data_IF_863587260405
#
_entry.id   IF_863587260405
#
_cell.length_a   1.000
_cell.length_b   1.000
_cell.length_c   1.000
_cell.angle_alpha   90.00
_cell.angle_beta   90.00
_cell.angle_gamma   90.00
#
_symmetry.space_group_name_H-M   'P 1'
#
loop_
_entity.id
_entity.type
_entity.pdbx_description
1 polymer ?
#
# COMPACT_ATOMS: atom_id res chain seq x y z
N UNK A 1 6.18 -17.30 -49.97
CA UNK A 1 6.30 -18.09 -49.83
C UNK A 1 7.46 -17.55 -48.23
N UNK A 2 8.42 -16.16 -48.69
CA UNK A 2 9.01 -16.19 -47.32
C UNK A 2 8.17 -14.76 -46.65
N UNK A 3 7.51 -14.58 -47.02
CA UNK A 3 6.86 -13.06 -46.20
C UNK A 3 5.70 -13.73 -44.64
N UNK A 4 5.21 -15.49 -45.81
CA UNK A 4 4.23 -15.75 -44.64
C UNK A 4 4.61 -16.16 -43.48
N UNK A 5 5.85 -16.48 -43.51
CA UNK A 5 6.82 -17.47 -41.88
C UNK A 5 6.80 -15.91 -40.95
N UNK A 6 6.78 -15.07 -41.46
CA UNK A 6 7.03 -13.50 -40.41
C UNK A 6 5.84 -12.82 -39.90
N UNK A 7 4.75 -13.36 -40.73
CA UNK A 7 3.07 -12.74 -40.17
C UNK A 7 2.89 -13.79 -39.34
N UNK A 8 3.21 -15.49 -39.59
CA UNK A 8 2.65 -16.00 -38.25
C UNK A 8 3.65 -16.22 -37.13
N UNK A 9 4.88 -15.28 -36.98
CA UNK A 9 5.64 -14.83 -35.51
C UNK A 9 5.01 -13.79 -35.07
N UNK A 10 4.24 -12.82 -36.19
CA UNK A 10 4.12 -12.10 -35.09
C UNK A 10 2.17 -11.98 -34.12
N UNK A 11 2.06 -12.73 -35.03
CA UNK A 11 0.59 -13.36 -34.20
C UNK A 11 0.77 -14.20 -32.85
N UNK A 12 2.01 -15.05 -32.45
CA UNK A 12 2.32 -15.74 -31.63
C UNK A 12 2.82 -14.74 -30.41
N UNK A 13 2.84 -13.69 -30.41
CA UNK A 13 3.77 -12.77 -29.24
C UNK A 13 2.35 -12.21 -28.46
N UNK A 14 1.44 -11.85 -28.81
CA UNK A 14 0.23 -11.26 -28.45
C UNK A 14 -0.68 -11.66 -27.30
N UNK A 15 -0.18 -12.97 -27.00
CA UNK A 15 -1.15 -13.99 -26.23
C UNK A 15 -0.50 -13.98 -24.84
N UNK A 16 0.11 -13.57 -24.31
CA UNK A 16 1.20 -13.73 -23.43
C UNK A 16 1.32 -12.53 -22.17
N UNK A 17 0.12 -11.70 -22.84
CA UNK A 17 -0.16 -11.30 -20.84
C UNK A 17 -0.72 -11.79 -20.22
N UNK A 18 0.17 -12.24 -19.01
CA UNK A 18 -1.14 -12.86 -17.97
C UNK A 18 -1.40 -11.72 -17.27
N UNK A 19 -2.96 -11.76 -17.34
CA UNK A 19 -3.69 -10.91 -16.07
C UNK A 19 -3.31 -10.64 -15.07
N UNK A 20 -2.88 -9.76 -14.65
CA UNK A 20 -2.88 -9.85 -13.23
C UNK A 20 -4.23 -9.52 -12.64
N UNK A 21 -4.38 -10.67 -11.80
CA UNK A 21 -5.76 -10.97 -11.12
C UNK A 21 -5.45 -10.47 -10.02
N UNK A 22 -5.89 -9.37 -9.21
CA UNK A 22 -5.69 -9.35 -7.88
C UNK A 22 -6.98 -9.97 -6.90
N UNK A 23 -6.60 -11.07 -6.36
CA UNK A 23 -7.19 -11.77 -5.65
C UNK A 23 -7.00 -11.89 -4.55
N UNK A 24 -7.77 -11.83 -3.50
CA UNK A 24 -7.46 -11.53 -1.60
C UNK A 24 -6.60 -12.61 -1.26
N UNK A 25 -4.98 -12.49 -1.07
CA UNK A 25 -4.38 -13.11 -0.35
C UNK A 25 -4.69 -13.84 1.08
N UNK A 26 -5.15 -13.17 1.78
CA UNK A 26 -5.85 -13.77 3.00
C UNK A 26 -6.94 -12.80 3.52
N UNK A 27 -7.95 -13.54 4.34
CA UNK A 27 -8.52 -12.93 5.09
C UNK A 27 -8.42 -13.19 6.31
N UNK A 28 -8.25 -12.61 7.48
CA UNK A 28 -8.32 -13.26 9.20
C UNK A 28 -9.14 -12.18 9.85
N UNK A 29 -9.76 -12.78 10.68
CA UNK A 29 -10.62 -12.16 11.93
C UNK A 29 -10.60 -13.02 13.04
N UNK A 30 -9.68 -12.16 14.22
CA UNK A 30 -9.59 -12.57 15.42
C UNK A 30 -10.16 -12.00 16.40
N UNK A 31 -10.68 -12.51 17.84
CA UNK A 31 -11.12 -11.65 19.02
C UNK A 31 -9.76 -11.09 19.42
N UNK A 32 -9.89 -9.94 19.48
CA UNK A 32 -8.68 -9.09 19.99
C UNK A 32 -8.32 -9.26 21.54
N UNK A 33 -9.03 -9.69 22.23
CA UNK A 33 -8.68 -10.00 23.79
C UNK A 33 -8.58 -11.10 24.21
N UNK A 34 -8.98 -12.59 23.25
CA UNK A 34 -8.49 -13.71 23.70
C UNK A 34 -7.48 -14.38 22.56
N UNK A 35 -7.18 -13.65 21.14
CA UNK A 35 -6.80 -14.43 20.10
C UNK A 35 -7.59 -15.14 19.40
N UNK A 36 -8.36 -15.66 19.91
CA UNK A 36 -9.05 -16.56 18.94
C UNK A 36 -9.46 -16.45 17.79
N UNK A 37 -8.98 -16.81 16.76
CA UNK A 37 -9.06 -16.95 15.04
C UNK A 37 -10.64 -17.48 15.10
N UNK A 38 -11.54 -16.57 14.71
CA UNK A 38 -12.89 -16.75 14.30
C UNK A 38 -13.33 -17.20 12.95
N UNK A 39 -12.48 -16.34 12.19
CA UNK A 39 -12.53 -16.69 10.58
C UNK A 39 -10.80 -16.32 9.88
N UNK A 40 -10.71 -17.50 8.90
CA UNK A 40 -9.35 -17.41 8.41
C UNK A 40 -9.45 -18.55 7.05
N UNK A 41 -9.08 -17.53 5.79
CA UNK A 41 -9.34 -18.27 4.60
C UNK A 41 -8.30 -17.46 3.74
N UNK A 42 -7.84 -18.31 2.85
CA UNK A 42 -6.13 -18.36 1.81
C UNK A 42 -5.08 -18.45 3.00
N UNK A 43 -4.41 -17.69 1.94
CA UNK A 43 -2.61 -18.02 3.14
C UNK A 43 -2.40 -16.75 3.52
N UNK A 44 -2.77 -16.96 5.05
CA UNK A 44 -2.12 -15.67 6.01
C UNK A 44 -1.00 -15.89 6.48
N UNK A 45 0.37 -16.55 5.89
CA UNK A 45 1.23 -16.88 6.78
C UNK A 45 2.43 -16.32 5.95
N UNK A 46 2.18 -16.05 4.26
CA UNK A 46 2.75 -15.49 3.49
C UNK A 46 2.79 -14.24 3.66
N UNK A 47 4.38 -13.48 4.12
CA UNK A 47 4.82 -12.12 4.20
C UNK A 47 4.70 -11.27 3.51
N UNK A 48 3.71 -10.16 3.32
CA UNK A 48 4.18 -9.49 2.09
C UNK A 48 4.40 -7.50 2.70
N UNK A 49 4.68 -6.79 1.36
CA UNK A 49 4.72 -5.43 1.85
C UNK A 49 3.76 -4.58 2.75
N UNK A 50 4.07 -3.92 3.96
CA UNK A 50 2.68 -3.80 4.69
C UNK A 50 2.15 -2.33 4.10
N UNK A 51 3.18 -1.71 3.05
CA UNK A 51 3.00 -0.22 2.10
C UNK A 51 2.52 0.77 3.61
N UNK A 52 1.16 1.21 3.07
CA UNK A 52 0.37 2.50 3.96
C UNK A 52 -0.24 2.03 5.64
N UNK A 53 0.08 0.68 5.39
CA UNK A 53 -0.58 0.07 6.90
C UNK A 53 0.74 0.10 8.25
N UNK A 54 1.81 0.10 8.07
CA UNK A 54 2.86 0.76 8.30
C UNK A 54 2.98 1.72 9.29
N UNK A 55 2.43 2.26 8.96
CA UNK A 55 2.16 4.05 9.79
C UNK A 55 1.37 3.63 11.07
N UNK A 56 0.58 2.36 11.62
CA UNK A 56 0.45 1.75 12.71
C UNK A 56 1.57 1.99 13.55
N UNK A 57 2.73 1.29 12.81
CA UNK A 57 3.50 0.80 13.85
C UNK A 57 4.68 2.61 14.08
N UNK A 58 4.71 3.20 12.85
CA UNK A 58 5.35 4.77 13.00
C UNK A 58 5.11 5.30 13.66
N UNK A 59 3.40 5.35 14.11
CA UNK A 59 2.65 6.14 14.86
C UNK A 59 3.26 5.76 16.52
N UNK A 60 2.96 4.45 16.69
CA UNK A 60 3.42 3.98 17.83
C UNK A 60 4.78 4.26 18.07
N UNK A 61 5.68 4.63 17.38
CA UNK A 61 7.14 4.91 17.57
C UNK A 61 7.45 6.14 18.01
N UNK A 62 6.49 6.95 17.16
CA UNK A 62 6.45 8.09 17.34
C UNK A 62 5.94 9.65 18.68
N UNK A 63 4.49 8.30 18.83
CA UNK A 63 4.09 8.87 20.16
C UNK A 63 5.47 8.44 21.64
N UNK A 64 5.70 7.46 21.46
CA UNK A 64 6.84 7.26 22.10
C UNK A 64 8.10 7.46 22.41
N UNK A 65 8.84 8.20 21.57
CA UNK A 65 9.72 8.76 21.56
C UNK A 65 9.05 10.58 21.29
N UNK A 66 7.93 11.06 21.48
CA UNK A 66 7.53 12.14 21.99
C UNK A 66 8.04 13.09 20.61
N UNK A 67 7.87 12.47 19.17
CA UNK A 67 7.67 13.09 18.35
C UNK A 67 6.41 13.61 17.58
N UNK A 68 5.80 12.59 17.93
CA UNK A 68 4.46 13.21 18.06
C UNK A 68 3.51 13.41 19.31
N UNK A 69 2.87 14.20 19.48
CA UNK A 69 2.34 14.87 20.46
C UNK A 69 0.58 14.39 20.84
N UNK A 70 0.75 14.50 19.49
CA UNK A 70 -1.29 14.71 19.57
C UNK A 70 -1.87 14.16 18.34
N UNK A 71 -3.09 14.29 18.37
CA UNK A 71 -3.69 13.91 16.61
C UNK A 71 -3.25 15.13 15.64
N UNK A 72 -2.76 16.23 16.15
CA UNK A 72 -3.00 17.14 15.53
C UNK A 72 -1.28 18.10 15.40
N UNK A 73 -0.52 17.21 16.13
CA UNK A 73 0.75 18.08 16.99
C UNK A 73 2.23 16.71 16.50
N UNK A 74 3.06 16.87 15.59
CA UNK A 74 3.23 18.51 14.86
C UNK A 74 2.81 18.69 13.49
N UNK A 75 2.63 19.64 13.15
CA UNK A 75 2.15 19.62 11.64
C UNK A 75 3.13 20.02 11.27
N UNK A 76 3.69 18.99 10.54
CA UNK A 76 5.13 19.33 9.02
C UNK A 76 4.69 20.15 7.76
N UNK A 77 5.45 20.80 7.31
CA UNK A 77 5.27 21.82 6.04
C UNK A 77 5.84 20.94 4.82
N UNK A 78 5.08 20.98 3.59
CA UNK A 78 5.59 20.47 2.88
C UNK A 78 6.96 20.86 2.62
N UNK A 79 7.86 20.28 1.90
CA UNK A 79 9.39 21.27 1.35
C UNK A 79 9.48 21.04 -0.30
N UNK A 80 10.06 21.72 -1.04
CA UNK A 80 10.43 21.40 -2.49
C UNK A 80 11.33 20.01 -1.93
N UNK A 81 10.99 19.38 -3.09
CA UNK A 81 11.71 18.18 -2.95
C UNK A 81 11.20 16.87 -2.78
N UNK A 82 10.95 17.24 -1.79
CA UNK A 82 9.33 16.10 -1.30
C UNK A 82 8.61 15.31 -2.46
N UNK A 83 8.34 14.22 -2.78
CA UNK A 83 7.77 13.22 -2.95
C UNK A 83 6.22 13.55 -3.14
N UNK A 84 5.76 14.33 -4.45
CA UNK A 84 4.64 15.12 -4.46
C UNK A 84 3.73 13.96 -5.52
N UNK A 85 3.70 12.89 -5.55
CA UNK A 85 3.20 12.13 -6.95
C UNK A 85 1.35 11.93 -6.72
N UNK A 86 0.83 12.31 -5.55
CA UNK A 86 -1.06 12.40 -5.11
C UNK A 86 -0.99 14.05 -5.90
N UNK A 87 0.38 15.01 -6.33
CA UNK A 87 -0.24 16.23 -6.70
C UNK A 87 -0.45 17.34 -6.04
N UNK A 88 -1.45 18.71 -5.98
CA UNK A 88 -1.56 19.50 -4.77
C UNK A 88 -1.72 19.51 -3.50
N UNK A 89 -2.71 18.00 -3.12
CA UNK A 89 -3.04 17.75 -2.09
C UNK A 89 -2.01 17.05 -1.13
N UNK A 90 -1.19 16.69 -1.77
CA UNK A 90 0.66 16.48 -1.31
C UNK A 90 1.49 16.99 -0.66
N UNK A 91 1.49 18.88 -1.29
CA UNK A 91 1.79 19.85 -1.08
C UNK A 91 1.41 20.61 0.20
N UNK A 92 0.26 19.94 0.89
CA UNK A 92 -0.09 20.68 2.10
C UNK A 92 0.48 20.41 3.44
N UNK A 93 0.64 21.29 4.62
CA UNK A 93 0.67 20.62 5.72
C UNK A 93 -0.37 19.85 6.11
N UNK A 94 0.92 18.67 6.68
CA UNK A 94 0.65 17.61 7.47
C UNK A 94 0.34 17.20 8.87
N UNK A 95 -0.31 17.21 9.47
CA UNK A 95 -0.48 16.45 11.10
C UNK A 95 -0.49 15.15 10.58
N UNK A 96 -0.43 14.20 12.53
CA UNK A 96 -0.75 13.10 12.39
C UNK A 96 -2.14 12.70 11.99
N UNK A 97 -3.41 13.48 12.25
CA UNK A 97 -4.43 12.78 12.05
C UNK A 97 -4.64 12.81 10.52
N UNK A 98 -4.20 13.82 9.38
CA UNK A 98 -4.24 13.59 8.01
C UNK A 98 -3.31 12.81 7.63
N UNK A 99 -1.91 12.60 8.14
CA UNK A 99 -0.93 11.53 7.27
C UNK A 99 -1.83 10.15 7.94
N UNK A 100 -2.38 10.01 9.08
CA UNK A 100 -3.15 8.51 9.00
C UNK A 100 -3.96 8.12 7.71
N UNK A 101 -5.06 9.27 7.59
CA UNK A 101 -6.38 9.05 7.14
C UNK A 101 -5.84 9.08 5.02
N UNK A 102 -4.50 9.95 5.07
CA UNK A 102 -4.06 9.70 3.55
C UNK A 102 -2.85 8.68 3.07
N UNK A 103 -4.16 8.19 2.60
CA UNK A 103 -3.25 6.43 1.19
C UNK A 103 -2.92 7.34 0.08
N UNK A 104 -1.55 7.30 -0.63
CA UNK A 104 -2.21 7.17 -2.12
C UNK A 104 -2.55 5.57 -2.68
N UNK A 105 -3.42 5.97 -3.74
CA UNK A 105 -3.77 4.64 -4.21
C UNK A 105 -3.36 3.89 -4.86
#
# INVERSE_FOLDING_TARGET
MKHWRHALFAFAGLAAAASARAHPVCTVVADAATGNVLVQQGDCTTRVTPASTFKVAIALMGFDAGVLKDEHTPTLDFHAGYPDWGGAPWREPTDPARWLTSSSP
#
